data_IF_210805842785
#
_entry.id   IF_210805842785
#
_cell.length_a   1.000
_cell.length_b   1.000
_cell.length_c   1.000
_cell.angle_alpha   90.00
_cell.angle_beta   90.00
_cell.angle_gamma   90.00
#
_symmetry.space_group_name_H-M   'P 1'
#
loop_
_entity.id
_entity.type
_entity.pdbx_description
1 polymer ?
#
# COMPACT_ATOMS: atom_id res chain seq x y z
N UNK A 1 16.27 -0.26 5.98
CA UNK A 1 16.59 -1.67 5.10
C UNK A 1 15.15 -2.16 4.63
N UNK A 2 14.89 -2.93 3.38
CA UNK A 2 13.47 -2.95 2.57
C UNK A 2 13.75 -4.61 2.45
N UNK A 3 12.46 -4.77 2.45
CA UNK A 3 12.30 -6.39 2.57
C UNK A 3 12.84 -7.09 1.32
N UNK A 4 13.37 -7.04 0.12
CA UNK A 4 14.02 -7.75 -0.42
C UNK A 4 15.89 -7.61 0.20
N UNK A 5 15.86 -6.71 0.72
CA UNK A 5 17.62 -6.95 1.37
C UNK A 5 17.49 -8.18 2.75
N UNK A 6 16.87 -7.18 3.39
CA UNK A 6 16.37 -8.50 4.61
C UNK A 6 16.30 -10.46 4.07
N UNK A 7 15.13 -10.42 2.82
CA UNK A 7 15.39 -11.70 2.80
C UNK A 7 16.65 -12.36 1.90
N UNK A 8 16.95 -11.53 1.03
CA UNK A 8 18.50 -11.84 0.62
C UNK A 8 19.54 -11.84 1.53
N UNK A 9 19.50 -11.07 2.65
CA UNK A 9 20.17 -11.91 3.61
C UNK A 9 20.53 -13.00 4.23
N UNK A 10 18.95 -12.68 4.91
CA UNK A 10 18.04 -13.82 6.00
C UNK A 10 18.39 -15.55 5.62
N UNK A 11 18.09 -15.20 4.05
CA UNK A 11 17.51 -16.56 3.32
C UNK A 11 18.22 -17.26 2.10
N UNK A 12 19.43 -16.57 1.81
CA UNK A 12 20.74 -16.47 0.80
C UNK A 12 20.87 -18.24 0.92
N UNK A 13 20.52 -19.20 -0.08
CA UNK A 13 20.78 -21.08 0.06
C UNK A 13 20.11 -21.17 0.57
N UNK A 14 19.00 -20.58 1.41
CA UNK A 14 17.68 -21.54 2.01
C UNK A 14 16.75 -21.46 0.57
N UNK A 15 15.88 -23.04 0.67
CA UNK A 15 14.96 -22.73 0.06
C UNK A 15 13.48 -21.95 0.64
N UNK A 16 12.76 -21.36 -0.17
CA UNK A 16 11.66 -20.56 0.26
C UNK A 16 10.88 -20.50 -0.76
N UNK A 17 9.22 -21.01 -0.34
CA UNK A 17 7.84 -21.20 -1.37
C UNK A 17 7.74 -19.47 -1.61
N UNK A 18 8.05 -19.06 -2.29
CA UNK A 18 7.48 -17.31 -3.07
C UNK A 18 7.04 -17.42 -4.21
N UNK A 19 6.32 -16.09 -4.90
CA UNK A 19 6.21 -15.74 -6.20
C UNK A 19 7.66 -15.58 -7.08
N UNK A 20 7.61 -16.61 -8.13
CA UNK A 20 9.27 -16.76 -8.70
C UNK A 20 9.71 -16.13 -9.62
N UNK A 21 9.10 -14.87 -9.99
CA UNK A 21 9.00 -13.93 -11.03
C UNK A 21 7.77 -13.75 -11.68
N UNK A 22 7.82 -13.10 -12.79
CA UNK A 22 6.50 -12.97 -14.19
C UNK A 22 6.25 -13.97 -14.61
N UNK A 23 4.80 -14.87 -14.52
CA UNK A 23 4.16 -15.97 -15.23
C UNK A 23 4.54 -17.18 -14.73
N UNK A 24 5.66 -17.66 -13.63
CA UNK A 24 6.31 -18.44 -12.88
C UNK A 24 5.20 -18.96 -11.61
N UNK A 25 4.12 -17.97 -10.69
CA UNK A 25 3.49 -18.69 -10.13
C UNK A 25 4.52 -18.80 -8.84
N UNK A 26 3.92 -19.72 -7.89
CA UNK A 26 4.48 -19.70 -6.93
C UNK A 26 5.35 -20.74 -6.89
N UNK A 27 6.45 -21.29 -6.40
CA UNK A 27 7.54 -21.76 -6.51
C UNK A 27 8.12 -22.05 -5.23
N UNK A 28 9.03 -23.16 -5.36
CA UNK A 28 10.39 -22.95 -4.70
C UNK A 28 11.36 -22.80 -5.12
N UNK A 29 11.92 -21.19 -4.17
CA UNK A 29 13.26 -20.92 -5.10
C UNK A 29 13.91 -20.54 -3.83
N UNK A 30 15.24 -20.41 -4.60
CA UNK A 30 16.39 -19.44 -3.63
C UNK A 30 15.71 -18.46 -3.02
N UNK A 31 16.03 -18.29 -1.46
CA UNK A 31 16.03 -16.44 -1.10
C UNK A 31 16.72 -15.33 -1.30
N UNK A 32 17.84 -15.70 -1.84
CA UNK A 32 18.82 -14.96 -2.66
C UNK A 32 18.35 -14.66 -4.23
N UNK A 33 16.79 -15.20 -4.74
CA UNK A 33 16.64 -15.05 -6.10
C UNK A 33 14.81 -14.35 -5.80
N UNK A 34 14.59 -14.20 -4.23
CA UNK A 34 13.27 -13.63 -4.55
C UNK A 34 13.17 -12.38 -4.81
N UNK A 35 12.46 -11.86 -5.42
CA UNK A 35 11.48 -10.38 -5.47
C UNK A 35 10.37 -9.95 -5.15
N UNK A 36 10.13 -8.73 -4.79
CA UNK A 36 8.53 -8.72 -4.59
C UNK A 36 8.15 -7.83 -6.11
N UNK A 37 6.69 -8.05 -6.14
CA UNK A 37 5.87 -8.31 -6.46
C UNK A 37 5.58 -6.65 -7.73
N UNK A 38 6.39 -6.62 -8.29
CA UNK A 38 6.28 -5.40 -9.50
C UNK A 38 6.96 -5.28 -10.25
N UNK A 39 6.74 -4.26 -11.48
CA UNK A 39 6.66 -4.26 -12.61
C UNK A 39 9.03 -4.32 -12.92
N UNK A 40 9.47 -4.92 -13.56
CA UNK A 40 10.81 -5.27 -13.78
C UNK A 40 11.29 -3.67 -14.20
N UNK A 41 10.92 -2.87 -14.76
CA UNK A 41 11.38 -1.34 -14.93
C UNK A 41 10.84 -0.54 -13.78
N UNK A 42 10.14 -0.72 -12.54
CA UNK A 42 9.78 -0.35 -11.92
C UNK A 42 10.38 -0.58 -10.35
N UNK A 43 11.79 -0.45 -9.63
CA UNK A 43 12.26 -0.92 -8.79
C UNK A 43 11.88 -0.50 -7.36
N UNK A 44 12.11 -1.18 -6.58
CA UNK A 44 11.76 -0.78 -4.74
C UNK A 44 12.39 0.44 -4.63
N UNK A 45 11.45 1.94 -4.73
CA UNK A 45 11.78 2.52 -4.11
C UNK A 45 13.13 2.75 -3.12
N UNK A 46 13.98 4.23 -3.42
CA UNK A 46 15.00 4.33 -3.00
C UNK A 46 15.17 5.66 -2.27
N UNK A 47 14.19 5.03 -1.11
CA UNK A 47 13.72 5.34 0.59
C UNK A 47 13.70 4.38 1.41
N UNK A 48 14.36 4.84 2.73
CA UNK A 48 14.07 4.05 3.85
C UNK A 48 12.47 3.13 3.77
N UNK A 49 12.59 2.08 4.31
CA UNK A 49 11.16 1.42 4.63
C UNK A 49 10.13 1.79 5.68
N UNK A 50 10.35 2.56 6.19
CA UNK A 50 10.04 2.83 7.59
C UNK A 50 9.76 4.21 7.67
N UNK A 51 8.64 4.75 7.90
CA UNK A 51 7.17 4.53 7.81
C UNK A 51 7.01 4.37 6.21
N UNK A 52 5.91 3.71 6.02
CA UNK A 52 5.23 3.30 4.91
C UNK A 52 4.32 4.73 4.67
N UNK A 53 4.67 5.41 3.20
CA UNK A 53 4.25 6.59 3.07
C UNK A 53 2.65 6.29 2.05
N UNK A 54 2.76 5.41 1.40
CA UNK A 54 1.01 5.16 1.04
C UNK A 54 0.09 4.73 1.99
N UNK A 55 0.72 4.07 3.33
CA UNK A 55 -0.24 3.68 4.82
C UNK A 55 -0.56 5.08 5.49
N UNK A 56 0.69 6.02 5.19
CA UNK A 56 0.27 7.21 5.94
C UNK A 56 -0.57 7.72 5.10
N UNK A 57 -0.21 8.45 3.52
CA UNK A 57 -1.16 9.18 3.14
C UNK A 57 -2.58 8.64 2.88
N UNK A 58 -2.67 7.41 2.70
CA UNK A 58 -4.28 6.98 2.42
C UNK A 58 -5.02 7.31 4.05
N UNK A 59 -4.00 6.98 4.69
CA UNK A 59 -4.84 6.93 6.14
C UNK A 59 -5.00 8.63 6.43
N UNK A 60 -4.41 9.55 6.41
CA UNK A 60 -4.35 10.97 6.44
C UNK A 60 -5.73 11.28 5.20
N UNK A 61 -5.82 11.34 4.29
CA UNK A 61 -6.52 11.20 3.20
C UNK A 61 -8.39 11.20 3.87
N UNK A 62 -8.55 9.71 4.68
CA UNK A 62 -9.14 8.88 4.67
C UNK A 62 -10.28 9.86 6.20
N UNK A 63 -9.12 9.93 7.14
CA UNK A 63 -9.60 11.12 8.67
C UNK A 63 -10.23 12.48 7.58
N UNK A 64 -9.01 12.96 7.19
CA UNK A 64 -9.89 14.28 6.05
C UNK A 64 -11.11 14.36 5.53
N UNK A 65 -10.81 13.08 4.64
CA UNK A 65 -12.30 13.44 4.03
C UNK A 65 -13.47 12.80 5.07
N UNK A 66 -13.36 12.25 5.91
CA UNK A 66 -14.44 11.73 6.99
C UNK A 66 -14.99 12.78 7.35
N UNK A 67 -14.16 13.68 8.24
CA UNK A 67 -14.25 14.85 9.00
C UNK A 67 -14.97 16.25 7.93
N UNK A 68 -14.41 16.29 6.95
CA UNK A 68 -15.24 16.82 5.87
C UNK A 68 -16.41 16.65 5.27
N UNK A 69 -16.85 15.18 5.43
CA UNK A 69 -17.94 15.01 4.52
C UNK A 69 -19.14 14.45 6.18
N UNK A 70 -18.30 14.66 7.58
CA UNK A 70 -19.07 14.32 8.40
C UNK A 70 -19.24 12.27 8.67
N UNK A 71 -18.69 11.94 7.75
CA UNK A 71 -19.15 10.51 7.42
C UNK A 71 -17.59 9.65 6.71
N UNK A 72 -17.67 8.27 7.68
CA UNK A 72 -16.90 7.26 7.18
C UNK A 72 -17.61 6.31 5.91
N UNK A 73 -18.53 6.50 5.69
CA UNK A 73 -19.15 5.64 4.50
C UNK A 73 -18.30 6.49 3.17
N UNK A 74 -18.02 5.56 2.46
CA UNK A 74 -17.69 5.42 0.94
C UNK A 74 -18.41 4.72 -0.06
N UNK A 75 -19.20 3.74 0.02
CA UNK A 75 -19.42 2.55 -0.82
C UNK A 75 -19.37 2.40 -2.18
N UNK A 76 -18.02 2.64 -2.29
CA UNK A 76 -17.13 2.22 -3.95
C UNK A 76 -16.90 1.51 -4.21
N UNK A 77 -17.03 0.97 -5.34
CA UNK A 77 -15.95 -0.38 -6.38
C UNK A 77 -15.03 0.17 -7.28
N UNK A 78 -14.32 -0.99 -7.70
CA UNK A 78 -13.75 -0.46 -8.57
C UNK A 78 -13.22 -1.70 -9.51
N UNK A 79 -13.29 -2.18 -10.73
CA UNK A 79 -13.10 -3.29 -11.85
C UNK A 79 -11.65 -3.32 -11.87
N UNK A 80 -10.97 -4.29 -11.55
CA UNK A 80 -9.53 -4.64 -12.55
C UNK A 80 -9.99 -5.92 -13.67
N UNK A 81 -9.90 -5.03 -14.80
CA UNK A 81 -9.68 -6.29 -15.80
C UNK A 81 -8.65 -6.79 -16.18
N UNK A 82 -9.41 -7.98 -16.45
CA UNK A 82 -8.66 -9.45 -17.00
C UNK A 82 -7.61 -8.95 -17.80
N UNK A 83 -6.22 -9.18 -17.81
CA UNK A 83 -5.23 -9.41 -18.40
C UNK A 83 -4.36 -7.84 -17.55
N UNK A 84 -4.93 -6.74 -17.19
CA UNK A 84 -4.60 -5.63 -17.02
C UNK A 84 -3.36 -5.56 -15.95
N UNK A 85 -2.49 -6.47 -15.35
CA UNK A 85 -1.65 -6.35 -14.77
C UNK A 85 -0.08 -5.75 -15.18
N UNK A 86 0.43 -4.96 -15.14
CA UNK A 86 1.82 -4.06 -15.38
C UNK A 86 3.07 -4.88 -14.80
N UNK A 87 2.41 -6.24 -14.03
CA UNK A 87 3.60 -7.19 -13.60
C UNK A 87 3.90 -8.25 -14.83
N UNK A 88 2.38 -8.66 -14.49
CA UNK A 88 2.13 -10.09 -15.63
C UNK A 88 0.89 -9.69 -16.88
N UNK A 89 1.33 -8.68 -17.48
CA UNK A 89 0.25 -8.55 -18.51
C UNK A 89 -0.34 -9.51 -19.36
N UNK A 90 -1.30 -9.48 -19.78
CA UNK A 90 -2.34 -10.55 -20.54
C UNK A 90 -2.80 -11.57 -20.00
N UNK A 91 -2.17 -12.37 -18.55
CA UNK A 91 -2.35 -13.00 -17.89
C UNK A 91 -3.12 -13.08 -16.59
N UNK A 92 -2.68 -11.36 -15.64
CA UNK A 92 -2.99 -11.45 -14.41
C UNK A 92 -4.34 -9.31 -14.59
N UNK A 93 -5.32 -9.88 -14.00
CA UNK A 93 -5.81 -11.02 -13.29
C UNK A 93 -6.54 -12.17 -14.55
N UNK A 94 -6.66 -13.12 -14.00
CA UNK A 94 -7.13 -14.49 -15.03
C UNK A 94 -8.65 -13.98 -15.23
N UNK A 95 -9.76 -13.35 -14.74
CA UNK A 95 -10.97 -12.78 -14.75
C UNK A 95 -11.21 -11.54 -14.42
N UNK A 96 -11.98 -10.59 -14.76
CA UNK A 96 -12.39 -9.00 -14.23
C UNK A 96 -12.38 -9.64 -12.52
N UNK A 97 -11.92 -9.03 -11.68
CA UNK A 97 -12.18 -8.40 -10.32
C UNK A 97 -12.44 -7.37 -9.55
N UNK A 98 -13.53 -7.20 -8.77
CA UNK A 98 -14.03 -6.34 -8.38
C UNK A 98 -13.53 -6.25 -6.99
N UNK A 99 -13.02 -5.20 -6.39
CA UNK A 99 -12.58 -4.39 -5.10
C UNK A 99 -13.76 -3.63 -4.71
N UNK A 100 -14.28 -3.48 -3.42
CA UNK A 100 -15.31 -3.09 -3.04
C UNK A 100 -14.91 -2.47 -1.05
N UNK A 101 -15.14 -1.17 -1.05
CA UNK A 101 -15.22 -0.99 0.08
C UNK A 101 -16.23 0.16 0.89
N UNK A 102 -16.50 -0.34 1.65
CA UNK A 102 -17.91 -0.08 2.40
C UNK A 102 -17.51 1.75 2.87
N UNK A 103 -16.32 1.90 3.35
CA UNK A 103 -15.69 3.20 4.16
C UNK A 103 -14.17 3.46 3.55
N UNK A 104 -14.50 4.82 4.09
CA UNK A 104 -13.21 5.40 3.41
C UNK A 104 -11.82 4.49 4.25
N UNK A 105 -12.02 4.63 5.54
CA UNK A 105 -11.14 3.90 6.35
C UNK A 105 -11.02 1.90 5.51
N UNK A 106 -11.56 1.69 5.14
CA UNK A 106 -11.64 0.32 4.16
C UNK A 106 -10.54 0.28 3.35
N UNK A 107 -10.66 1.17 2.42
CA UNK A 107 -10.26 2.25 1.01
C UNK A 107 -8.55 2.09 1.33
N UNK A 108 -8.28 3.09 2.44
CA UNK A 108 -7.11 3.16 2.99
C UNK A 108 -6.27 2.07 3.67
N UNK A 109 -6.86 1.21 4.23
CA UNK A 109 -6.17 -0.25 4.74
C UNK A 109 -6.04 -1.02 3.90
N UNK A 110 -6.98 -0.96 2.96
CA UNK A 110 -6.22 -1.80 1.38
C UNK A 110 -5.08 -1.24 1.10
N UNK A 111 -5.50 0.25 0.44
CA UNK A 111 -3.63 1.17 0.37
C UNK A 111 -2.59 0.49 0.76
N UNK A 112 -2.65 0.45 2.38
CA UNK A 112 -1.48 0.01 3.24
C UNK A 112 -1.45 -1.39 2.94
N UNK A 113 -1.87 -2.55 2.71
CA UNK A 113 -1.56 -4.01 2.60
C UNK A 113 -1.12 -4.21 1.31
N UNK A 114 -1.39 -3.42 0.44
CA UNK A 114 -1.27 -3.40 -0.88
C UNK A 114 0.37 -3.47 -0.64
N UNK A 115 1.06 -2.61 -0.12
CA UNK A 115 2.25 -2.90 -0.11
C UNK A 115 3.00 -4.10 0.83
N UNK A 116 2.71 -4.47 1.50
CA UNK A 116 2.96 -5.86 2.32
C UNK A 116 2.69 -6.85 0.81
N UNK A 117 1.49 -7.18 0.30
CA UNK A 117 1.34 -7.86 -1.12
C UNK A 117 2.37 -7.96 -2.00
N UNK A 118 2.49 -6.13 -2.06
CA UNK A 118 4.01 -6.28 -3.26
C UNK A 118 5.25 -6.19 -3.06
N UNK A 119 5.19 -6.88 -1.84
CA UNK A 119 6.37 -6.92 -0.82
C UNK A 119 7.81 -6.20 -0.49
N UNK A 120 6.77 -5.18 -0.71
CA UNK A 120 7.84 -3.44 -0.19
C UNK A 120 7.88 -3.31 1.18
N UNK A 121 7.03 -3.24 2.10
CA UNK A 121 6.74 -3.08 3.34
C UNK A 121 6.94 -4.34 4.53
N UNK A 122 7.21 -3.83 5.01
CA UNK A 122 6.73 -4.99 6.79
C UNK A 122 5.62 -4.16 7.38
N UNK A 123 5.03 -5.17 8.18
CA UNK A 123 3.75 -5.26 8.64
C UNK A 123 4.06 -3.99 9.45
N UNK A 124 5.22 -3.40 10.46
CA UNK A 124 5.43 -2.80 11.20
C UNK A 124 5.16 -1.06 10.14
N UNK A 125 6.09 -1.43 9.30
CA UNK A 125 6.17 -0.19 8.57
C UNK A 125 4.64 0.23 8.30
N UNK A 126 3.73 -0.35 7.74
CA UNK A 126 2.25 -0.30 6.90
C UNK A 126 1.46 0.24 8.44
N UNK A 127 1.51 -0.36 9.71
CA UNK A 127 0.54 -0.27 10.42
C UNK A 127 1.16 1.22 11.32
N UNK A 128 2.42 1.21 11.80
CA UNK A 128 2.87 2.78 11.72
C UNK A 128 2.46 3.82 10.88
N UNK A 129 2.51 3.58 9.75
CA UNK A 129 2.44 4.51 8.51
C UNK A 129 0.92 4.59 8.72
N UNK A 130 0.03 4.00 8.86
CA UNK A 130 -1.52 4.33 8.96
C UNK A 130 -2.04 4.85 10.65
N UNK A 131 -0.95 4.84 11.14
CA UNK A 131 -1.31 5.18 12.61
C UNK A 131 -0.41 6.92 12.78
N UNK A 132 0.61 6.82 11.84
CA UNK A 132 0.79 8.62 11.92
C UNK A 132 0.14 9.12 10.83
N UNK A 133 -0.38 8.59 9.74
CA UNK A 133 -1.21 9.08 8.75
C UNK A 133 -2.59 9.49 9.27
N UNK A 134 -2.98 9.09 10.39
CA UNK A 134 -4.54 9.52 10.74
C UNK A 134 -4.24 10.43 12.09
N UNK A 135 -3.06 10.73 12.65
CA UNK A 135 -2.73 11.52 13.82
C UNK A 135 -2.64 13.00 12.92
N UNK A 136 -2.07 12.74 11.60
CA UNK A 136 -1.56 13.83 10.52
C UNK A 136 -2.82 14.60 9.79
N UNK A 137 -3.37 13.65 9.47
CA UNK A 137 -5.42 14.17 9.09
C UNK A 137 -6.43 14.47 9.78
N UNK A 138 -6.14 14.30 11.23
CA UNK A 138 -6.82 15.11 12.30
C UNK A 138 -6.08 16.63 12.80
N UNK A 139 -4.52 16.51 12.69
CA UNK A 139 -4.63 18.02 12.55
C UNK A 139 -4.32 18.85 11.73
N UNK A 140 -4.50 18.39 10.33
CA UNK A 140 -4.46 18.97 9.26
C UNK A 140 -5.66 19.55 8.73
N UNK A 141 -7.11 18.57 9.41
CA UNK A 141 -8.16 19.08 9.21
C UNK A 141 -8.12 20.10 10.40
N UNK A 142 -8.20 20.15 11.52
CA UNK A 142 -8.04 21.28 12.67
C UNK A 142 -7.75 22.26 11.73
N UNK A 143 -5.77 22.68 11.28
CA UNK A 143 -5.71 23.90 10.42
C UNK A 143 -6.65 24.13 9.68
N UNK A 144 -6.80 23.27 8.84
CA UNK A 144 -7.90 23.73 7.39
C UNK A 144 -9.22 24.53 8.42
N UNK A 145 -9.50 23.81 9.30
CA UNK A 145 -10.84 24.91 10.09
C UNK A 145 -10.44 26.19 10.18
N UNK A 146 -8.91 26.07 10.73
CA UNK A 146 -9.03 27.68 11.38
C UNK A 146 -8.97 28.65 10.21
N UNK A 147 -8.63 28.29 8.88
CA UNK A 147 -8.11 29.13 7.87
C UNK A 147 -9.66 29.53 7.07
N UNK A 148 -10.63 28.21 6.96
CA UNK A 148 -12.07 28.37 6.63
C UNK A 148 -13.32 28.99 7.18
N UNK A 149 -12.39 29.28 9.07
CA UNK A 149 -13.48 30.27 9.68
C UNK A 149 -12.94 31.63 9.96
N UNK A 150 -11.88 31.74 9.54
CA UNK A 150 -10.94 33.54 9.58
C UNK A 150 -10.70 33.42 10.68
N UNK A 151 -9.98 32.56 11.05
CA UNK A 151 -9.79 32.56 13.06
C UNK A 151 -8.09 32.33 12.40
N UNK A 152 -7.24 32.10 11.42
CA UNK A 152 -5.79 31.67 11.72
C UNK A 152 -4.90 32.85 12.01
N UNK A 153 -4.29 32.89 12.75
CA UNK A 153 -3.42 33.93 13.31
C UNK A 153 -1.90 34.16 11.52
N UNK A 154 -2.02 35.12 11.40
CA UNK A 154 -0.60 35.30 10.63
C UNK A 154 0.49 34.46 11.06
#
# INVERSE_FOLDING_TARGET
MRPVTAVHFLFAGKKVRAWAGPYRGTRVIDGADWEPYQPVTFVTPPFPEFISGHSAFSAAAAEVLKAFTGSDAFGASATVRTGSSKVEPGAVPATDVTLSWATLADAANQAGISRRYGGIHFVQGDLQGRRGGRLVGVQVWAKALTYFNGTANP
#
